data_IF_539873492916
#
_entry.id   IF_539873492916
#
_cell.length_a   1.000
_cell.length_b   1.000
_cell.length_c   1.000
_cell.angle_alpha   90.00
_cell.angle_beta   90.00
_cell.angle_gamma   90.00
#
_symmetry.space_group_name_H-M   'P 1'
#
loop_
_entity.id
_entity.type
_entity.pdbx_description
1 polymer ?
#
# COMPACT_ATOMS: atom_id res chain seq x y z
N UNK A 1 29.82 -12.44 33.39
CA UNK A 1 30.70 -12.69 32.55
C UNK A 1 30.27 -12.59 31.02
N UNK A 2 31.08 -12.60 29.87
CA UNK A 2 30.43 -11.47 28.54
C UNK A 2 29.42 -12.15 28.03
N UNK A 3 29.10 -13.33 28.27
CA UNK A 3 27.62 -13.86 27.61
C UNK A 3 26.57 -13.13 28.28
N UNK A 4 26.42 -13.12 29.17
CA UNK A 4 25.74 -12.50 29.43
C UNK A 4 25.44 -10.89 28.68
N UNK A 5 25.91 -10.53 28.45
CA UNK A 5 26.03 -8.99 27.91
C UNK A 5 25.62 -8.99 26.44
N UNK A 6 26.14 -10.01 25.94
CA UNK A 6 25.68 -10.50 24.49
C UNK A 6 24.08 -10.37 23.95
N UNK A 7 23.00 -11.12 24.84
CA UNK A 7 21.53 -11.07 24.44
C UNK A 7 20.98 -9.27 25.33
N UNK A 8 21.68 -8.41 25.55
CA UNK A 8 21.26 -7.06 26.14
C UNK A 8 21.52 -6.50 24.78
N UNK A 9 22.06 -6.37 24.24
CA UNK A 9 22.67 -5.50 22.84
C UNK A 9 21.84 -5.95 21.86
N UNK A 10 21.11 -7.43 21.61
CA UNK A 10 20.58 -8.10 20.55
C UNK A 10 18.56 -7.21 21.12
N UNK A 11 18.76 -7.08 22.15
CA UNK A 11 17.56 -6.57 22.52
C UNK A 11 17.36 -5.38 22.13
N UNK A 12 18.45 -3.97 22.27
CA UNK A 12 18.72 -3.08 22.02
C UNK A 12 18.56 -2.88 20.28
N UNK A 13 18.66 -3.65 19.36
CA UNK A 13 18.63 -3.51 17.79
C UNK A 13 17.02 -4.09 17.45
N UNK A 14 16.62 -4.77 18.17
CA UNK A 14 15.11 -4.60 17.98
C UNK A 14 14.45 -3.70 18.29
N UNK A 15 14.67 -3.42 19.12
CA UNK A 15 13.81 -2.24 19.61
C UNK A 15 14.17 -0.75 18.56
N UNK A 16 15.48 -0.44 18.30
CA UNK A 16 15.02 0.51 16.86
C UNK A 16 14.53 0.00 15.81
N UNK A 17 14.56 -1.45 15.54
CA UNK A 17 13.82 -1.94 14.18
C UNK A 17 12.39 -1.82 14.70
N UNK A 18 12.06 -1.76 15.78
CA UNK A 18 10.05 -1.83 16.12
C UNK A 18 10.56 0.38 15.32
N UNK A 19 10.47 0.67 14.94
CA UNK A 19 10.38 2.23 14.88
C UNK A 19 10.32 2.73 13.46
N UNK A 20 10.78 1.49 12.72
CA UNK A 20 10.77 1.14 11.29
C UNK A 20 9.53 1.65 10.36
N UNK A 21 9.32 2.01 9.52
CA UNK A 21 7.99 1.74 8.78
C UNK A 21 7.47 0.94 8.63
N UNK A 22 6.35 0.72 8.33
CA UNK A 22 5.44 -0.67 8.15
C UNK A 22 5.67 -1.96 7.46
N UNK A 23 5.84 -2.80 8.28
CA UNK A 23 6.63 -3.84 7.64
C UNK A 23 6.30 -4.26 6.31
N UNK A 24 7.23 -5.06 5.16
CA UNK A 24 6.64 -5.75 4.23
C UNK A 24 6.82 -4.39 3.08
N UNK A 25 6.46 -3.14 3.80
CA UNK A 25 6.24 -1.93 2.39
C UNK A 25 7.68 -1.11 2.55
N UNK A 26 8.05 -1.13 0.60
CA UNK A 26 9.06 -0.29 0.72
C UNK A 26 8.89 0.73 0.02
N UNK A 27 9.43 1.98 0.32
CA UNK A 27 9.29 3.02 -0.83
C UNK A 27 10.95 4.15 -0.83
N UNK A 28 11.14 4.40 -1.82
CA UNK A 28 12.00 5.23 -2.42
C UNK A 28 11.67 6.74 -2.62
N UNK A 29 13.13 7.50 -2.77
CA UNK A 29 12.90 8.69 -2.93
C UNK A 29 11.87 9.60 -1.99
N UNK A 30 11.25 10.72 -2.45
CA UNK A 30 10.41 11.57 -1.02
C UNK A 30 9.48 10.89 -0.62
N UNK A 31 8.85 9.68 -1.37
CA UNK A 31 7.45 9.02 -0.88
C UNK A 31 7.29 8.20 0.73
N UNK A 32 6.80 8.89 1.40
CA UNK A 32 6.46 8.23 2.96
C UNK A 32 4.85 7.49 2.58
N UNK A 33 4.71 6.29 2.85
CA UNK A 33 3.34 5.92 3.14
C UNK A 33 3.28 5.38 4.99
N UNK A 34 1.63 5.44 5.14
CA UNK A 34 1.56 5.74 6.72
C UNK A 34 0.66 4.97 7.06
N UNK A 35 -0.18 4.50 5.93
CA UNK A 35 -1.55 3.43 6.15
C UNK A 35 -1.90 2.53 4.72
N UNK A 36 -2.47 1.48 4.81
CA UNK A 36 -3.04 0.54 4.10
C UNK A 36 -4.39 0.29 4.42
N UNK A 37 -6.02 0.73 3.50
CA UNK A 37 -6.68 0.20 3.89
C UNK A 37 -7.50 -0.68 2.43
N UNK A 38 -7.67 -1.73 2.66
CA UNK A 38 -7.84 -2.60 3.89
C UNK A 38 -6.05 -2.96 4.36
N UNK A 39 -5.98 -3.35 5.59
CA UNK A 39 -4.60 -2.94 6.61
C UNK A 39 -4.20 -4.22 5.44
N UNK A 40 -3.70 -4.49 4.19
CA UNK A 40 -2.65 -5.24 3.53
C UNK A 40 -1.41 -5.91 4.56
N UNK A 41 -0.57 -5.29 5.00
CA UNK A 41 0.37 -5.38 6.12
C UNK A 41 0.02 -6.38 7.20
N UNK A 42 -0.86 -6.13 8.14
CA UNK A 42 -1.57 -7.09 8.89
C UNK A 42 -2.51 -8.49 8.46
N UNK A 43 -2.69 -8.33 6.74
CA UNK A 43 -2.88 -9.76 6.56
C UNK A 43 -4.18 -9.40 5.85
N UNK A 44 -5.11 -8.52 5.55
CA UNK A 44 -6.21 -8.28 5.02
C UNK A 44 -6.09 -8.58 3.37
N UNK A 45 -6.68 -9.39 3.06
CA UNK A 45 -6.96 -9.38 1.06
C UNK A 45 -7.73 -8.56 0.68
N UNK A 46 -7.10 -8.08 -1.00
CA UNK A 46 -8.00 -6.92 -1.63
C UNK A 46 -8.79 -7.63 -2.47
N UNK A 47 -9.76 -8.06 -3.27
CA UNK A 47 -10.78 -8.08 -4.43
C UNK A 47 -10.53 -7.33 -5.66
N UNK A 48 -10.45 -7.92 -6.45
CA UNK A 48 -10.69 -7.90 -7.87
C UNK A 48 -12.17 -6.65 -8.16
N UNK A 49 -12.21 -5.20 -8.52
CA UNK A 49 -13.11 -4.35 -8.68
C UNK A 49 -13.13 -3.47 -6.96
N UNK A 50 -12.84 -3.95 -6.13
CA UNK A 50 -12.50 -2.98 -4.63
C UNK A 50 -12.03 -1.99 -4.80
N UNK A 51 -12.09 -1.15 -3.95
CA UNK A 51 -11.28 0.44 -4.07
C UNK A 51 -10.07 -0.72 -3.14
N UNK A 52 -8.79 0.25 -2.74
CA UNK A 52 -7.95 0.68 -1.59
C UNK A 52 -7.31 1.83 -1.81
N UNK A 53 -7.05 2.62 -0.19
CA UNK A 53 -6.90 3.81 0.14
C UNK A 53 -5.42 3.13 0.60
N UNK A 54 -4.19 4.37 -0.01
CA UNK A 54 -3.00 4.65 0.62
C UNK A 54 -3.14 5.65 0.93
N UNK A 55 -2.46 5.59 2.41
CA UNK A 55 -2.21 7.19 2.91
C UNK A 55 -1.03 7.65 2.77
N UNK A 56 -0.56 8.85 2.74
CA UNK A 56 1.01 8.72 2.75
C UNK A 56 1.19 10.71 2.66
N UNK A 57 2.73 10.97 2.28
CA UNK A 57 3.27 12.30 2.48
C UNK A 57 2.41 13.34 1.32
N UNK A 58 2.66 12.70 -0.01
CA UNK A 58 1.59 12.69 -1.36
C UNK A 58 1.91 12.15 -2.47
N UNK A 59 1.15 11.84 -3.22
CA UNK A 59 0.77 11.55 -4.33
C UNK A 59 1.18 12.00 -5.72
N UNK A 60 2.00 13.05 -5.63
CA UNK A 60 1.69 13.96 -6.68
C UNK A 60 0.77 15.12 -7.39
N UNK A 61 0.20 14.64 -8.30
CA UNK A 61 -0.98 15.59 -8.70
C UNK A 61 -1.90 14.68 -9.75
N UNK A 62 -3.11 14.94 -9.52
CA UNK A 62 -4.57 13.85 -10.52
C UNK A 62 -3.67 13.81 -11.47
N UNK A 63 -3.50 15.33 -12.45
CA UNK A 63 -2.91 15.05 -13.92
C UNK A 63 -1.77 13.72 -14.24
N UNK A 64 -1.35 13.66 -13.22
CA UNK A 64 0.08 12.68 -13.56
C UNK A 64 0.24 11.24 -13.41
N UNK A 65 -1.26 10.86 -12.73
CA UNK A 65 -1.75 9.61 -12.82
C UNK A 65 -3.11 9.30 -13.83
N UNK A 66 -3.54 10.69 -13.96
CA UNK A 66 -4.64 10.81 -15.30
C UNK A 66 -3.89 10.53 -17.05
N UNK A 67 -2.83 11.10 -16.82
CA UNK A 67 -1.35 10.91 -17.84
C UNK A 67 -0.58 9.56 -18.15
N UNK A 68 -0.42 8.63 -16.91
CA UNK A 68 -0.07 7.63 -17.22
C UNK A 68 1.62 7.78 -16.15
N UNK A 69 1.94 9.37 -15.98
CA UNK A 69 3.24 9.60 -15.79
C UNK A 69 2.95 9.21 -14.30
N UNK A 70 2.68 9.19 -13.32
CA UNK A 70 2.36 8.40 -12.01
C UNK A 70 1.62 6.98 -12.51
N UNK A 71 1.73 5.59 -11.63
CA UNK A 71 1.07 4.58 -11.57
C UNK A 71 0.97 3.70 -11.16
N UNK A 72 0.09 2.65 -10.64
CA UNK A 72 -0.08 1.33 -10.22
C UNK A 72 0.08 0.08 -10.56
N UNK A 73 0.98 -1.03 -10.39
CA UNK A 73 0.91 -1.92 -11.27
C UNK A 73 0.77 -3.36 -10.54
N UNK A 74 -0.55 -4.23 -9.95
CA UNK A 74 -0.68 -4.92 -10.01
C UNK A 74 -0.13 -6.28 -9.93
N UNK A 75 -0.15 -7.08 -9.24
CA UNK A 75 0.65 -8.42 -9.87
C UNK A 75 -0.35 -9.33 -10.59
N UNK A 76 -0.08 -9.95 -12.07
CA UNK A 76 1.02 -10.60 -12.12
C UNK A 76 1.80 -9.54 -12.80
N UNK A 77 3.07 -10.36 -13.29
CA UNK A 77 4.09 -9.28 -13.84
C UNK A 77 4.25 -9.23 -15.25
N UNK A 78 4.01 -8.93 -16.13
CA UNK A 78 4.59 -7.31 -16.37
C UNK A 78 3.78 -6.21 -15.86
N UNK A 79 2.75 -6.57 -15.05
CA UNK A 79 1.89 -5.42 -14.00
C UNK A 79 0.37 -5.04 -15.11
N UNK A 80 -0.52 -4.84 -13.98
CA UNK A 80 -2.29 -4.68 -14.55
C UNK A 80 -2.13 -3.17 -13.57
N UNK A 81 -2.44 -2.15 -14.83
CA UNK A 81 -2.67 -0.86 -14.34
C UNK A 81 -3.89 -0.83 -13.35
N UNK A 82 -4.13 -0.17 -12.66
CA UNK A 82 -5.05 0.15 -11.39
C UNK A 82 -6.20 0.57 -12.50
N UNK A 83 -7.71 0.16 -12.56
CA UNK A 83 -8.29 0.56 -12.93
C UNK A 83 -8.65 2.06 -13.18
N UNK A 84 -9.21 2.34 -12.07
CA UNK A 84 -9.09 4.12 -11.18
C UNK A 84 -8.13 4.46 -10.33
N UNK A 85 -7.64 5.78 -10.29
CA UNK A 85 -6.33 6.50 -9.66
C UNK A 85 -7.20 7.48 -9.42
N UNK A 86 -7.41 7.99 -7.65
CA UNK A 86 -8.02 9.08 -7.31
C UNK A 86 -7.33 9.70 -6.07
N UNK A 87 -6.51 11.05 -6.38
CA UNK A 87 -6.29 11.34 -4.78
C UNK A 87 -7.20 12.26 -4.58
N UNK A 88 -7.31 12.55 -3.16
CA UNK A 88 -8.43 13.01 -2.13
C UNK A 88 -7.19 13.43 -1.31
N UNK A 89 -8.03 14.50 -1.16
CA UNK A 89 -7.12 15.80 0.48
C UNK A 89 -8.00 15.90 1.31
N UNK A 90 -9.04 14.66 1.87
CA UNK A 90 -9.62 15.23 3.22
C UNK A 90 -9.07 14.64 4.22
N UNK A 91 -8.51 16.07 5.22
CA UNK A 91 -8.56 16.06 6.31
C UNK A 91 -6.73 14.90 6.66
N UNK A 92 -5.57 15.75 6.22
CA UNK A 92 -4.69 15.76 6.70
C UNK A 92 -3.49 14.94 5.39
N UNK A 93 -2.94 14.05 5.41
CA UNK A 93 -2.12 13.32 4.39
C UNK A 93 -3.12 13.24 3.71
N UNK A 94 -2.29 13.14 2.04
CA UNK A 94 -2.75 12.82 1.21
C UNK A 94 -3.63 11.01 0.98
N UNK A 95 -4.49 10.93 0.04
CA UNK A 95 -5.25 9.35 0.51
C UNK A 95 -5.06 9.36 -1.39
N UNK A 96 -4.55 8.32 -1.73
CA UNK A 96 -5.08 7.87 -2.66
C UNK A 96 -5.99 6.44 -3.21
N UNK A 97 -6.81 6.53 -3.63
CA UNK A 97 -7.46 5.79 -3.78
C UNK A 97 -7.41 4.84 -4.97
N UNK A 98 -6.86 3.64 -5.16
CA UNK A 98 -7.38 3.06 -6.27
C UNK A 98 -8.13 1.79 -6.24
N UNK A 99 -8.36 1.07 -8.02
CA UNK A 99 -8.69 0.04 -7.82
C UNK A 99 -8.63 -0.45 -8.53
N UNK A 100 -8.60 -1.94 -8.10
CA UNK A 100 -8.30 -3.34 -7.75
C UNK A 100 -8.60 -3.78 -9.60
N UNK A 101 -7.55 -4.11 -10.23
CA UNK A 101 -8.28 -4.45 -11.78
C UNK A 101 -8.41 -5.90 -11.56
N UNK A 102 -9.87 -6.42 -12.49
CA UNK A 102 -9.83 -7.37 -12.98
C UNK A 102 -8.74 -8.35 -13.55
N UNK A 103 -8.49 -9.80 -12.60
CA UNK A 103 -7.62 -10.43 -13.45
C UNK A 103 -6.02 -10.37 -12.01
N UNK A 104 -6.06 -9.29 -10.98
CA UNK A 104 -5.11 -9.02 -10.48
C UNK A 104 -4.78 -10.71 -9.54
N UNK A 105 -4.09 -10.49 -9.19
CA UNK A 105 -3.16 -11.98 -8.17
C UNK A 105 -2.62 -11.66 -7.55
N UNK A 106 -1.93 -12.39 -6.38
CA UNK A 106 -0.77 -12.11 -5.34
C UNK A 106 0.08 -11.92 -5.27
N UNK A 107 0.87 -11.14 -5.08
CA UNK A 107 2.24 -10.86 -5.19
C UNK A 107 2.26 -9.43 -4.91
N UNK A 108 3.42 -8.71 -4.91
CA UNK A 108 4.07 -7.15 -5.06
C UNK A 108 3.35 -6.20 -5.80
N UNK A 109 2.41 -5.40 -5.11
CA UNK A 109 1.74 -3.86 -5.81
C UNK A 109 3.14 -3.17 -6.00
N UNK A 110 3.08 -2.78 -6.95
CA UNK A 110 4.13 -1.58 -7.46
C UNK A 110 3.61 0.14 -7.74
N UNK A 111 4.34 0.58 -6.92
CA UNK A 111 3.65 2.30 -7.35
C UNK A 111 4.97 3.41 -7.78
N UNK A 112 4.37 3.84 -8.94
CA UNK A 112 5.31 4.86 -9.13
C UNK A 112 4.59 6.24 -9.02
N UNK A 113 5.50 7.19 -7.95
CA UNK A 113 4.67 8.91 -8.05
C UNK A 113 5.71 9.34 -8.53
N UNK A 114 5.24 10.57 -9.90
CA UNK A 114 6.22 11.13 -10.46
C UNK A 114 6.41 12.37 -10.07
N UNK A 115 8.18 12.60 -10.11
CA UNK A 115 8.79 13.15 -9.20
C UNK A 115 8.74 13.00 -7.69
N UNK A 116 8.39 12.17 -7.03
CA UNK A 116 7.90 12.15 -5.91
C UNK A 116 8.80 10.55 -5.60
N UNK A 117 8.80 9.40 -6.33
CA UNK A 117 9.22 8.27 -5.63
C UNK A 117 8.28 7.21 -6.06
N UNK A 118 9.17 6.12 -5.29
CA UNK A 118 8.27 4.67 -5.97
C UNK A 118 8.28 3.53 -4.34
N UNK A 119 7.16 2.95 -4.85
CA UNK A 119 6.65 2.28 -3.46
C UNK A 119 6.27 0.48 -4.10
N UNK A 120 6.99 -0.48 -3.31
CA UNK A 120 6.39 -1.72 -2.89
C UNK A 120 5.72 -2.36 -1.61
N UNK A 121 4.40 -2.90 -2.59
CA UNK A 121 3.39 -2.98 -1.52
C UNK A 121 2.87 -4.59 -1.55
N UNK A 122 3.21 -5.83 -0.44
CA UNK A 122 2.78 -7.00 -0.75
C UNK A 122 1.28 -7.41 -0.87
N UNK A 123 0.90 -7.74 -1.60
CA UNK A 123 -0.77 -8.09 -1.75
C UNK A 123 -1.07 -9.38 -1.55
N UNK A 124 -2.65 -9.43 -0.89
CA UNK A 124 -2.55 -10.88 -0.80
C UNK A 124 -4.14 -10.26 -1.81
N UNK A 125 -4.89 -11.11 -2.82
CA UNK A 125 -5.58 -11.33 -3.66
C UNK A 125 -6.30 -12.32 -3.69
N UNK A 126 -7.75 -12.23 -3.04
CA UNK A 126 -8.57 -13.07 -3.07
C UNK A 126 -9.61 -12.73 -4.31
N UNK A 127 -10.03 -14.18 -4.53
CA UNK A 127 -11.08 -13.92 -6.03
C UNK A 127 -12.37 -13.03 -5.46
N UNK A 128 -13.20 -13.32 -6.50
CA UNK A 128 -14.21 -12.40 -6.79
C UNK A 128 -15.55 -12.76 -5.61
N UNK A 129 -15.87 -13.58 -5.13
CA UNK A 129 -16.44 -14.74 -4.26
C UNK A 129 -17.13 -13.20 -3.78
N UNK A 130 -18.37 -13.55 -3.10
CA UNK A 130 -19.14 -12.47 -2.22
C UNK A 130 -19.75 -13.07 -1.19
N UNK A 131 -18.37 -13.00 -0.31
CA UNK A 131 -17.91 -13.51 1.30
C UNK A 131 -17.97 -12.30 2.00
N UNK A 132 -18.56 -11.94 3.17
CA UNK A 132 -18.33 -11.23 4.35
C UNK A 132 -17.20 -10.51 4.38
N UNK A 133 -17.09 -9.32 4.37
CA UNK A 133 -15.88 -9.08 4.44
C UNK A 133 -15.70 -9.11 6.40
N UNK A 134 -14.11 -9.66 6.23
CA UNK A 134 -13.89 -10.00 7.53
C UNK A 134 -13.45 -8.61 8.84
N UNK A 135 -14.20 -8.75 9.69
CA UNK A 135 -13.80 -7.23 10.59
C UNK A 135 -12.24 -7.33 10.73
N UNK A 136 -12.82 -5.54 10.03
CA UNK A 136 -10.86 -4.88 10.01
C UNK A 136 -10.45 -4.75 8.74
N UNK A 137 -11.08 -5.42 7.78
CA UNK A 137 -10.57 -5.57 6.55
C UNK A 137 -11.60 -4.77 5.18
N UNK A 138 -12.48 -3.85 5.92
CA UNK A 138 -13.36 -3.43 5.14
C UNK A 138 -12.59 -2.99 3.77
N UNK A 139 -12.98 -2.78 2.80
CA UNK A 139 -12.22 -1.80 1.72
C UNK A 139 -12.76 -0.42 1.84
N UNK A 140 -11.94 0.36 1.55
CA UNK A 140 -12.67 2.15 2.14
C UNK A 140 -14.01 2.33 0.69
N UNK A 141 -14.53 3.31 0.95
CA UNK A 141 -16.07 3.48 0.30
C UNK A 141 -15.19 4.06 -1.29
N UNK A 142 -15.83 3.98 -2.45
CA UNK A 142 -15.30 4.36 -3.13
C UNK A 142 -15.38 5.78 -3.17
N UNK A 143 -14.23 6.77 -4.67
CA UNK A 143 -14.93 8.28 -4.06
C UNK A 143 -15.67 8.71 -4.99
N UNK A 144 -16.60 9.99 -3.71
CA UNK A 144 -17.78 10.53 -4.50
C UNK A 144 -17.50 11.18 -5.42
N UNK A 145 -18.86 11.36 -6.95
CA UNK A 145 -18.56 11.68 -7.98
C UNK A 145 -18.04 13.49 -7.36
#
# INVERSE_FOLDING_TARGET
DEDTMRPALFLSLLALAACAAPQGIRTTGDLRLQAVQPDVVAGCAVRAGDWMALKGNTFGTQADWDEGRSYALFPPTPGLPAEEAEITQEQGPATLLLRVPEGAESGVLRLHVEGVGEAEIPLRVEGASPQMAVPGCEPPPPPTP
#
